data_IF_641643642789
#
_entry.id   IF_641643642789
#
_cell.length_a   1.000
_cell.length_b   1.000
_cell.length_c   1.000
_cell.angle_alpha   90.00
_cell.angle_beta   90.00
_cell.angle_gamma   90.00
#
_symmetry.space_group_name_H-M   'P 1'
#
loop_
_entity.id
_entity.type
_entity.pdbx_description
1 polymer ?
#
# COMPACT_ATOMS: atom_id res chain seq x y z
N UNK A 1 -12.34 0.20 -0.89
CA UNK A 1 -12.43 0.32 -2.47
C UNK A 1 -12.07 -0.41 -3.28
N UNK A 2 -10.80 -0.58 -3.39
CA UNK A 2 -9.16 -1.60 -3.90
C UNK A 2 -9.81 -3.10 -3.34
N UNK A 3 -10.21 -2.87 -2.16
CA UNK A 3 -10.30 -4.58 -1.84
C UNK A 3 -11.48 -5.19 -2.11
N UNK A 4 -12.25 -4.15 -2.09
CA UNK A 4 -13.52 -4.90 -2.12
C UNK A 4 -13.71 -5.31 -3.94
N UNK A 5 -13.12 -4.57 -5.08
CA UNK A 5 -13.31 -5.07 -6.53
C UNK A 5 -12.21 -5.75 -6.43
N UNK A 6 -10.87 -6.19 -5.76
CA UNK A 6 -10.09 -7.30 -5.69
C UNK A 6 -11.18 -8.89 -5.61
N UNK A 7 -12.22 -8.61 -4.24
CA UNK A 7 -12.90 -9.93 -4.05
C UNK A 7 -14.08 -10.10 -4.86
N UNK A 8 -14.27 -8.89 -5.08
CA UNK A 8 -15.53 -9.36 -6.06
C UNK A 8 -15.28 -9.79 -8.03
N UNK A 9 -13.88 -9.66 -7.81
CA UNK A 9 -13.69 -10.38 -8.88
C UNK A 9 -13.54 -12.39 -8.84
N UNK A 10 -14.11 -12.43 -7.57
CA UNK A 10 -13.69 -13.99 -7.52
C UNK A 10 -13.15 -14.94 -8.00
N UNK A 11 -11.59 -14.61 -7.88
CA UNK A 11 -10.55 -14.92 -8.76
C UNK A 11 -10.17 -16.53 -8.04
N UNK A 12 -11.06 -16.71 -6.68
CA UNK A 12 -10.55 -18.31 -6.10
C UNK A 12 -11.63 -18.78 -5.61
N UNK A 13 -11.97 -19.77 -4.72
CA UNK A 13 -12.77 -20.57 -4.20
C UNK A 13 -12.88 -19.36 -3.12
N UNK A 14 -11.98 -19.02 -2.40
CA UNK A 14 -12.24 -18.56 -0.91
C UNK A 14 -12.79 -16.67 -1.28
N UNK A 15 -12.14 -16.39 -2.46
CA UNK A 15 -12.88 -15.03 -2.59
C UNK A 15 -14.60 -15.21 -2.83
N UNK A 16 -14.89 -16.33 -3.75
CA UNK A 16 -16.24 -16.94 -3.86
C UNK A 16 -17.51 -17.10 -2.53
N UNK A 17 -16.06 -18.11 -1.54
CA UNK A 17 -17.00 -17.95 -0.33
C UNK A 17 -17.29 -16.48 0.23
N UNK A 18 -16.54 -16.01 0.00
CA UNK A 18 -16.52 -14.64 1.02
C UNK A 18 -17.23 -13.69 0.53
N UNK A 19 -17.58 -13.93 -0.62
CA UNK A 19 -18.46 -13.00 -1.30
C UNK A 19 -19.88 -13.40 -1.76
N UNK A 20 -20.09 -14.37 -1.03
CA UNK A 20 -21.25 -14.94 -0.83
C UNK A 20 -22.80 -14.23 -0.55
N UNK A 21 -23.51 -13.64 -0.95
CA UNK A 21 -24.61 -12.88 -0.35
C UNK A 21 -23.91 -11.38 -0.34
N UNK A 22 -22.83 -10.75 -1.09
CA UNK A 22 -22.45 -9.43 -1.08
C UNK A 22 -22.20 -9.38 -2.80
N UNK A 23 -23.62 -8.18 -2.93
CA UNK A 23 -23.47 -7.76 -4.21
C UNK A 23 -23.53 -6.30 -4.47
N UNK A 24 -23.07 -5.68 -3.76
CA UNK A 24 -23.01 -4.50 -3.25
C UNK A 24 -22.02 -4.02 -1.79
N UNK A 25 -21.60 -2.55 -2.27
CA UNK A 25 -20.77 -1.71 -0.98
C UNK A 25 -21.31 -2.13 0.28
N UNK A 26 -22.88 -1.77 0.11
CA UNK A 26 -23.67 -1.85 1.69
C UNK A 26 -23.42 -3.23 1.92
N UNK A 27 -23.33 -4.74 1.22
CA UNK A 27 -23.23 -6.03 1.51
C UNK A 27 -21.54 -5.64 2.65
N UNK A 28 -20.92 -5.92 1.59
CA UNK A 28 -19.46 -5.78 1.81
C UNK A 28 -19.09 -5.31 3.48
N UNK A 29 -19.76 -4.40 4.25
CA UNK A 29 -19.92 -3.84 5.62
C UNK A 29 -19.99 -4.88 5.95
N UNK A 30 -20.18 -6.32 6.00
CA UNK A 30 -20.85 -7.46 6.76
C UNK A 30 -19.33 -8.41 6.88
N UNK A 31 -18.99 -8.02 6.29
CA UNK A 31 -17.42 -8.27 5.83
C UNK A 31 -16.36 -7.86 6.96
N UNK A 32 -16.81 -7.99 8.16
CA UNK A 32 -16.03 -6.98 9.95
C UNK A 32 -14.15 -7.11 9.45
N UNK A 33 -13.78 -8.17 9.22
CA UNK A 33 -12.40 -7.82 8.67
C UNK A 33 -12.03 -7.29 7.44
N UNK A 34 -12.66 -6.73 6.89
CA UNK A 34 -12.16 -5.90 5.78
C UNK A 34 -12.88 -4.32 6.41
N UNK A 35 -13.05 -3.87 7.76
CA UNK A 35 -13.06 -2.76 8.28
C UNK A 35 -12.08 -2.17 8.99
N UNK A 36 -11.84 -1.43 8.93
CA UNK A 36 -10.54 -0.80 9.84
C UNK A 36 -9.22 -1.48 9.98
N UNK A 37 -8.96 -2.34 8.74
CA UNK A 37 -7.85 -3.09 8.33
C UNK A 37 -6.52 -2.04 8.85
N UNK A 38 -6.17 -1.39 8.65
CA UNK A 38 -5.16 -0.56 9.28
C UNK A 38 -4.57 -0.26 10.46
N UNK A 39 -6.08 -0.10 11.11
CA UNK A 39 -6.54 0.47 12.76
C UNK A 39 -6.17 -1.19 13.55
N UNK A 40 -6.42 -2.55 12.85
CA UNK A 40 -6.73 -3.47 13.40
C UNK A 40 -4.75 -3.97 13.06
N UNK A 41 -4.20 -3.77 12.32
CA UNK A 41 -2.70 -4.47 12.29
C UNK A 41 -1.77 -3.70 12.69
N UNK A 42 -2.32 -1.99 12.76
CA UNK A 42 -0.98 -1.27 13.71
C UNK A 42 -1.25 -1.61 15.23
N UNK A 43 -2.66 -1.77 15.35
CA UNK A 43 -2.52 -1.99 17.27
C UNK A 43 -2.55 -3.18 17.59
N UNK A 44 -2.06 -4.49 16.38
CA UNK A 44 -1.51 -5.70 17.32
C UNK A 44 -2.32 -6.45 17.09
N UNK A 45 -3.64 -6.28 17.12
CA UNK A 45 -4.66 -7.42 16.71
C UNK A 45 -3.93 -8.63 15.57
N UNK A 46 -3.72 -10.10 15.62
CA UNK A 46 -4.18 -10.80 14.51
C UNK A 46 -5.76 -11.56 14.44
N UNK A 47 -6.73 -11.09 15.21
CA UNK A 47 -7.69 -11.81 15.67
C UNK A 47 -8.36 -10.66 15.42
N UNK A 48 -9.40 -10.44 14.59
CA UNK A 48 -10.68 -9.49 13.72
C UNK A 48 -11.83 -9.68 15.39
N UNK A 49 -11.85 -10.80 16.17
CA UNK A 49 -12.60 -11.15 16.80
C UNK A 49 -12.42 -9.90 18.43
N UNK A 50 -11.26 -9.78 18.49
CA UNK A 50 -10.45 -9.46 19.35
C UNK A 50 -10.48 -7.44 19.31
N UNK A 51 -10.22 -7.44 17.83
CA UNK A 51 -10.04 -6.19 17.52
C UNK A 51 -11.31 -5.21 17.54
N UNK A 52 -12.49 -6.27 17.28
CA UNK A 52 -14.08 -5.24 17.67
C UNK A 52 -14.65 -5.34 18.93
N UNK A 53 -13.78 -5.97 19.74
CA UNK A 53 -13.94 -5.64 21.19
C UNK A 53 -13.81 -4.78 22.42
N UNK A 54 -12.22 -4.11 21.75
CA UNK A 54 -11.77 -3.03 21.93
C UNK A 54 -12.01 -1.92 21.72
N UNK A 55 -12.10 -1.04 22.99
CA UNK A 55 -12.90 0.78 22.07
C UNK A 55 -11.81 1.14 22.58
N UNK A 56 -10.38 1.01 22.48
CA UNK A 56 -8.85 1.48 22.49
C UNK A 56 -7.74 1.52 21.22
N UNK A 57 -8.90 0.70 20.36
CA UNK A 57 -7.76 0.44 19.08
C UNK A 57 -7.46 1.24 18.45
N UNK A 58 -8.23 2.46 18.19
CA UNK A 58 -7.46 3.82 17.72
C UNK A 58 -6.06 4.29 18.53
N UNK A 59 -6.18 4.36 19.84
CA UNK A 59 -5.40 5.04 20.80
C UNK A 59 -3.67 3.83 20.85
N UNK A 60 -3.92 2.30 20.87
CA UNK A 60 -2.88 1.48 20.68
C UNK A 60 -2.45 1.50 19.47
N UNK A 61 -3.30 1.63 18.50
CA UNK A 61 -2.32 2.40 17.24
C UNK A 61 -1.92 3.35 16.75
N UNK A 62 -2.16 4.50 17.06
CA UNK A 62 -1.31 5.50 17.39
C UNK A 62 -0.22 5.96 17.99
N UNK A 63 0.07 4.67 18.95
CA UNK A 63 0.77 4.68 20.40
C UNK A 63 2.02 3.57 19.73
N UNK A 64 1.63 2.67 18.69
CA UNK A 64 2.28 1.74 17.57
C UNK A 64 2.77 2.48 16.58
N UNK A 65 1.98 3.48 15.91
CA UNK A 65 2.39 4.42 15.05
C UNK A 65 3.89 5.28 15.36
N UNK A 66 3.84 5.84 16.59
CA UNK A 66 4.58 6.65 17.21
C UNK A 66 5.86 5.67 16.94
N UNK A 67 5.94 4.59 16.94
CA UNK A 67 7.16 3.46 17.24
C UNK A 67 8.11 3.39 15.99
N UNK A 68 7.12 4.02 14.62
CA UNK A 68 7.76 3.71 13.41
C UNK A 68 8.90 4.81 12.89
N UNK A 69 9.77 4.46 12.84
CA UNK A 69 11.07 5.32 12.28
C UNK A 69 10.93 5.29 10.60
N UNK A 70 9.94 4.72 10.12
CA UNK A 70 9.69 5.41 8.93
C UNK A 70 8.14 4.60 8.53
N UNK A 71 7.77 5.48 7.03
CA UNK A 71 6.12 5.11 6.51
C UNK A 71 6.01 5.54 5.24
N UNK A 72 5.49 5.13 4.71
CA UNK A 72 5.43 5.22 2.80
C UNK A 72 3.86 5.35 2.88
N UNK A 73 3.30 5.68 1.61
CA UNK A 73 1.94 6.24 0.74
C UNK A 73 2.20 5.28 -0.46
N UNK A 74 0.89 4.42 -0.41
CA UNK A 74 0.97 3.73 -1.92
C UNK A 74 0.80 4.68 -3.54
N UNK A 75 0.21 6.54 -2.80
CA UNK A 75 0.46 7.20 -3.99
C UNK A 75 1.01 7.96 -3.81
N UNK A 76 2.34 7.90 -3.10
CA UNK A 76 3.79 8.28 -3.14
C UNK A 76 4.80 7.15 -3.19
N UNK A 77 4.84 6.34 -4.15
CA UNK A 77 5.16 4.84 -3.83
C UNK A 77 6.67 4.99 -4.29
N UNK A 78 7.33 5.82 -5.50
CA UNK A 78 8.35 5.88 -6.10
C UNK A 78 9.01 6.35 -4.50
N UNK A 79 8.12 7.68 -4.31
CA UNK A 79 9.06 8.17 -2.98
C UNK A 79 8.95 7.90 -2.22
N UNK A 80 8.32 7.30 -1.94
CA UNK A 80 8.57 5.69 -0.36
C UNK A 80 9.87 5.22 -0.92
N UNK A 81 9.83 4.49 -1.24
CA UNK A 81 11.12 3.48 -1.85
C UNK A 81 12.35 4.21 -1.80
N UNK A 82 12.57 5.26 -2.74
CA UNK A 82 13.62 6.50 -2.57
C UNK A 82 13.77 6.75 -1.16
N UNK A 83 12.78 6.94 -0.01
CA UNK A 83 13.17 7.43 1.00
C UNK A 83 13.79 5.83 2.01
N UNK A 84 12.87 4.99 1.98
CA UNK A 84 13.23 3.91 2.35
C UNK A 84 14.99 3.55 2.44
N UNK A 85 15.21 3.33 0.92
CA UNK A 85 16.28 3.25 0.47
C UNK A 85 17.55 4.00 1.26
N UNK A 86 17.23 5.14 1.27
CA UNK A 86 18.03 5.90 1.77
C UNK A 86 18.11 5.62 3.60
N UNK A 87 17.11 5.76 4.40
CA UNK A 87 17.44 5.26 5.94
C UNK A 87 18.21 4.10 5.45
N UNK A 88 17.92 2.67 5.02
CA UNK A 88 18.24 1.21 4.84
C UNK A 88 18.92 1.48 4.33
N UNK A 89 19.84 2.08 3.50
CA UNK A 89 20.76 1.76 2.79
C UNK A 89 20.64 0.32 1.66
N UNK A 90 19.59 0.76 1.17
CA UNK A 90 19.26 -0.16 0.13
C UNK A 90 19.95 0.24 -1.23
N UNK A 91 20.58 -0.49 -2.15
CA UNK A 91 21.44 -0.42 -3.11
C UNK A 91 20.51 -0.57 -4.37
N UNK A 92 19.61 -0.89 -4.37
CA UNK A 92 18.43 -0.87 -5.43
C UNK A 92 17.32 -0.02 -5.31
N UNK A 93 16.82 1.03 -5.62
CA UNK A 93 15.19 1.29 -5.22
C UNK A 93 14.79 1.77 -6.88
N UNK A 94 14.57 0.73 -7.57
CA UNK A 94 13.83 0.65 -8.51
C UNK A 94 12.56 0.15 -8.30
N UNK A 95 11.23 0.96 -8.89
CA UNK A 95 10.27 0.24 -8.82
C UNK A 95 9.70 0.11 -10.34
N UNK A 96 9.39 -1.09 -9.91
CA UNK A 96 8.55 -1.25 -11.32
C UNK A 96 6.63 -1.02 -11.17
N UNK A 97 5.78 -0.43 -11.59
CA UNK A 97 4.88 -0.04 -11.48
C UNK A 97 3.63 -1.26 -11.98
N UNK A 98 3.66 -2.04 -11.95
CA UNK A 98 3.21 -3.41 -12.22
C UNK A 98 1.07 -3.29 -12.26
N UNK A 99 1.14 -2.04 -11.23
CA UNK A 99 -0.76 -1.65 -11.36
C UNK A 99 -0.66 -0.51 -12.11
N UNK A 100 -1.36 -0.50 -13.26
CA UNK A 100 -2.15 0.74 -13.97
C UNK A 100 -3.50 0.97 -12.89
N UNK A 101 -3.30 2.15 -12.14
CA UNK A 101 -4.31 2.34 -11.17
C UNK A 101 -5.28 2.88 -12.46
N UNK A 102 -6.28 2.39 -12.53
CA UNK A 102 -7.27 2.88 -13.26
C UNK A 102 -7.95 4.33 -12.95
N UNK A 103 -8.22 5.28 -14.17
CA UNK A 103 -8.31 6.79 -13.71
C UNK A 103 -9.27 6.79 -12.84
N UNK A 104 -9.15 8.20 -11.77
CA UNK A 104 -9.81 8.14 -10.72
C UNK A 104 -11.23 8.88 -11.37
N UNK A 105 -11.93 7.65 -11.11
CA UNK A 105 -13.32 7.47 -11.39
C UNK A 105 -13.61 7.61 -9.56
N UNK A 106 -14.74 8.61 -10.22
CA UNK A 106 -15.92 8.98 -8.76
C UNK A 106 -16.02 7.86 -7.96
N UNK A 107 -15.25 8.00 -6.64
CA UNK A 107 -15.68 7.10 -6.04
C UNK A 107 -16.92 6.57 -5.29
N UNK A 108 -17.37 5.46 -5.75
CA UNK A 108 -19.46 4.87 -5.85
C UNK A 108 -19.23 4.55 -4.03
N UNK A 109 -20.44 5.17 -3.41
CA UNK A 109 -20.48 5.16 -2.02
C UNK A 109 -19.22 5.10 -1.30
N UNK A 110 -18.92 6.48 -1.45
CA UNK A 110 -18.35 7.17 -0.59
C UNK A 110 -18.43 6.68 1.43
N UNK A 111 -19.52 7.28 1.31
CA UNK A 111 -20.29 7.19 2.72
C UNK A 111 -20.11 5.80 3.61
N UNK A 112 -20.14 4.63 2.65
CA UNK A 112 -20.06 3.12 2.88
C UNK A 112 -18.53 2.74 3.43
N UNK A 113 -17.57 3.54 2.30
CA UNK A 113 -16.43 3.37 2.31
C UNK A 113 -15.69 3.99 3.78
N UNK A 114 -16.16 4.83 3.90
CA UNK A 114 -16.08 6.37 5.18
C UNK A 114 -16.68 5.03 6.79
N UNK A 115 -17.32 4.96 6.59
CA UNK A 115 -18.26 3.98 7.86
C UNK A 115 -17.70 2.78 7.89
N UNK A 116 -17.08 1.67 7.25
CA UNK A 116 -15.87 1.01 7.20
C UNK A 116 -14.79 1.56 7.98
N UNK A 117 -14.46 2.64 7.95
CA UNK A 117 -12.79 3.06 8.15
C UNK A 117 -13.07 3.68 9.05
N UNK A 118 -13.86 3.99 10.04
CA UNK A 118 -13.86 5.25 11.07
C UNK A 118 -12.98 5.68 11.81
N UNK A 119 -11.65 4.03 11.98
CA UNK A 119 -10.73 4.48 12.72
C UNK A 119 -9.03 5.08 11.76
N UNK A 120 -9.51 4.15 10.67
CA UNK A 120 -8.45 3.84 9.52
C UNK A 120 -8.42 5.43 8.69
N UNK A 121 -9.43 6.22 9.04
CA UNK A 121 -9.12 7.73 8.53
C UNK A 121 -8.83 8.62 9.58
N UNK A 122 -8.86 8.77 11.04
CA UNK A 122 -8.38 9.77 11.41
C UNK A 122 -6.56 8.69 11.87
N UNK A 123 -6.18 7.44 11.57
CA UNK A 123 -4.86 6.76 11.89
C UNK A 123 -3.88 7.50 10.61
N UNK A 124 -5.00 7.77 9.49
CA UNK A 124 -4.12 8.27 8.28
C UNK A 124 -3.95 9.17 7.85
N UNK A 125 -4.56 10.52 8.44
CA UNK A 125 -4.45 11.35 8.52
C UNK A 125 -3.41 12.26 9.56
N UNK A 126 -3.28 11.37 10.52
CA UNK A 126 -2.16 11.73 11.54
C UNK A 126 -0.90 11.18 10.59
N UNK A 127 -0.68 9.74 10.10
CA UNK A 127 -0.19 9.44 9.35
C UNK A 127 0.71 10.62 8.13
N UNK A 128 -0.41 10.90 7.31
CA UNK A 128 0.08 12.08 6.42
C UNK A 128 0.61 13.47 7.06
N UNK A 129 -0.17 13.64 8.25
CA UNK A 129 0.60 15.16 9.09
C UNK A 129 1.78 14.96 8.81
N UNK A 130 2.25 13.27 9.89
CA UNK A 130 3.98 13.18 9.83
C UNK A 130 4.40 12.82 9.30
N UNK A 131 4.45 12.17 7.99
CA UNK A 131 5.51 11.60 7.20
C UNK A 131 5.05 11.99 5.48
N UNK A 132 3.51 12.85 4.98
CA UNK A 132 4.04 13.19 3.90
C UNK A 132 5.05 14.31 3.75
N UNK A 133 4.94 15.51 4.36
CA UNK A 133 6.37 16.23 4.41
C UNK A 133 7.66 15.52 3.62
N UNK A 134 8.08 14.70 4.67
CA UNK A 134 8.98 13.98 4.30
C UNK A 134 9.66 13.72 2.97
N UNK A 135 8.27 13.12 2.34
CA UNK A 135 8.19 12.58 1.39
C UNK A 135 8.56 13.32 -0.24
N UNK A 136 8.15 14.51 0.28
CA UNK A 136 8.32 15.78 -0.41
C UNK A 136 10.19 15.68 -1.23
N UNK A 137 10.35 15.72 -0.80
CA UNK A 137 12.29 15.75 -1.41
C UNK A 137 12.43 14.44 -1.85
N UNK A 138 11.78 13.41 -1.79
CA UNK A 138 12.06 12.16 -2.55
C UNK A 138 10.96 12.31 -3.81
N UNK A 139 10.01 12.64 -4.36
CA UNK A 139 9.55 13.25 -5.05
C UNK A 139 10.48 13.66 -6.48
N UNK A 140 10.00 12.50 -7.91
CA UNK A 140 10.70 12.54 -9.04
C UNK A 140 12.40 12.27 -9.10
N UNK A 141 12.83 11.96 -7.64
CA UNK A 141 14.07 11.21 -7.48
C UNK A 141 14.32 10.16 -8.69
N UNK A 142 15.32 10.01 -9.45
CA UNK A 142 16.07 9.06 -10.09
C UNK A 142 16.02 7.35 -9.04
N UNK A 143 15.49 6.47 -9.69
CA UNK A 143 15.97 5.09 -9.01
C UNK A 143 17.20 4.78 -8.63
N UNK A 144 18.00 4.63 -7.63
CA UNK A 144 19.37 4.06 -7.48
C UNK A 144 19.56 2.53 -8.22
N UNK A 145 20.06 2.16 -9.52
CA UNK A 145 20.27 1.07 -9.98
C UNK A 145 21.92 0.27 -9.85
N UNK A 146 22.20 -0.83 -9.18
CA UNK A 146 23.14 -1.03 -9.07
C UNK A 146 23.85 -1.34 -11.10
N UNK A 147 24.67 -1.05 -11.25
CA UNK A 147 25.26 -0.48 -12.54
C UNK A 147 25.67 -2.37 -12.54
N UNK A 148 25.27 -2.77 -13.77
CA UNK A 148 25.75 -4.21 -13.98
C UNK A 148 27.05 -4.39 -14.14
N UNK A 149 28.09 -5.49 -14.08
CA UNK A 149 29.11 -5.48 -14.12
C UNK A 149 29.84 -5.73 -14.75
N UNK A 150 30.96 -5.24 -15.22
CA UNK A 150 31.86 -5.02 -16.34
C UNK A 150 31.65 -5.45 -17.59
N UNK A 151 31.93 -7.33 -17.41
CA UNK A 151 31.67 -8.41 -18.10
C UNK A 151 30.29 -8.34 -19.46
N UNK A 152 29.37 -7.87 -18.05
CA UNK A 152 27.88 -7.90 -19.01
C UNK A 152 27.50 -6.62 -19.62
N UNK A 153 28.61 -5.42 -19.15
CA UNK A 153 28.31 -4.32 -20.38
C UNK A 153 29.46 -4.50 -21.41
N UNK A 154 30.26 -4.79 -21.19
CA UNK A 154 31.19 -5.56 -22.27
C UNK A 154 30.53 -6.31 -23.37
N UNK A 155 30.07 -7.49 -23.31
CA UNK A 155 29.56 -8.43 -23.84
C UNK A 155 28.23 -7.33 -24.61
N UNK A 156 27.77 -6.51 -24.00
CA UNK A 156 26.16 -5.95 -24.53
C UNK A 156 26.62 -4.64 -25.84
N UNK A 157 27.92 -4.20 -25.34
CA UNK A 157 28.85 -3.48 -26.16
C UNK A 157 29.04 -4.04 -27.72
N UNK A 158 29.44 -5.28 -27.15
CA UNK A 158 30.15 -6.31 -28.55
C UNK A 158 28.91 -6.55 -29.44
N UNK A 159 27.82 -6.58 -29.17
CA UNK A 159 26.57 -7.57 -29.49
C UNK A 159 25.90 -6.32 -30.39
N UNK A 160 25.75 -5.27 -29.74
CA UNK A 160 25.25 -3.98 -30.28
C UNK A 160 25.97 -3.03 -31.44
N UNK A 161 27.51 -3.88 -31.22
CA UNK A 161 28.39 -3.12 -32.61
C UNK A 161 27.90 -4.51 -33.49
N UNK A 162 28.04 -5.67 -32.94
CA UNK A 162 27.86 -7.01 -34.71
C UNK A 162 26.72 -6.63 -35.18
N UNK A 163 25.50 -5.91 -34.24
CA UNK A 163 24.03 -6.35 -34.86
C UNK A 163 23.25 -5.00 -36.02
N UNK A 164 24.91 -3.84 -36.17
CA UNK A 164 24.67 -2.93 -37.00
C UNK A 164 25.78 -3.10 -38.27
N UNK A 165 26.40 -4.83 -38.62
CA UNK A 165 26.49 -5.16 -39.99
C UNK A 165 25.84 -6.23 -39.88
#
# INVERSE_FOLDING_TARGET
MSHYNHYSKRMNEKHAQLMEGIDSPEDFTKLVQSNNRQTAFMSGYLNQKEFLKDKGVLEKALANFDRLDAVGFTEHYAASIAYFGEQFGWKNTLVEHHNSGGKKKEVAAKAVWESMNEYDLPLYDQAIERFAGILTGYEGRAPRVPKPPLLKRVKGYFRALSSKF
#
